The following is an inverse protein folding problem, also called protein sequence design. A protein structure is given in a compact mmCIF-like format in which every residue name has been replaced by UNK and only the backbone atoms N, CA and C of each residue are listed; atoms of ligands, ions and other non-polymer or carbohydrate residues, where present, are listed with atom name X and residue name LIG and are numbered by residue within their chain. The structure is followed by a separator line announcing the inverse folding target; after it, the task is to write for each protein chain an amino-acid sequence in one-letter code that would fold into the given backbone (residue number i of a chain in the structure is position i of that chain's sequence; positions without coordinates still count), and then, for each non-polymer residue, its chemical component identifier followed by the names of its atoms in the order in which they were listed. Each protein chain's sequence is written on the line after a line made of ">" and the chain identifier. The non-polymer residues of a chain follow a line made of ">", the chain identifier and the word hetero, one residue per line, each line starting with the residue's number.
data_IF_828892827760
#
_entry.id   IF_828892827760
#
_cell.length_a   1.000
_cell.length_b   1.000
_cell.length_c   1.000
_cell.angle_alpha   90.00
_cell.angle_beta   90.00
_cell.angle_gamma   90.00
#
_symmetry.space_group_name_H-M   'P 1'
#
loop_
_entity.id
_entity.type
_entity.pdbx_description
1 polymer ?
#
# COMPACT_ATOMS: atom_id res chain seq x y z
N UNK A 1 -51.48 23.99 40.70
CA UNK A 1 -50.93 25.44 39.71
C UNK A 1 -49.66 26.24 40.68
N UNK A 2 -48.72 25.74 39.98
CA UNK A 2 -47.84 25.44 38.79
C UNK A 2 -47.04 25.94 38.93
N UNK A 3 -45.65 25.24 39.03
CA UNK A 3 -44.37 25.53 39.36
C UNK A 3 -43.19 26.17 37.43
N UNK A 4 -43.51 27.24 37.28
CA UNK A 4 -42.73 27.45 36.51
C UNK A 4 -41.14 27.04 36.08
N UNK A 5 -41.03 26.06 35.46
CA UNK A 5 -39.18 25.77 35.56
C UNK A 5 -38.99 26.71 34.08
N UNK A 6 -38.24 27.94 34.85
CA UNK A 6 -37.27 28.20 33.85
C UNK A 6 -36.08 27.38 33.11
N UNK A 7 -36.59 26.83 31.92
CA UNK A 7 -35.79 26.25 31.40
C UNK A 7 -34.88 26.78 30.29
N UNK A 8 -33.71 27.05 31.20
CA UNK A 8 -32.56 27.76 30.45
C UNK A 8 -31.88 26.54 29.58
N UNK A 9 -32.14 27.25 27.94
CA UNK A 9 -31.87 26.64 26.88
C UNK A 9 -30.47 27.02 26.97
N UNK A 10 -29.97 25.05 27.12
CA UNK A 10 -28.79 25.16 26.79
C UNK A 10 -28.22 24.83 25.64
N UNK A 11 -27.68 26.38 24.92
CA UNK A 11 -27.26 26.55 23.23
C UNK A 11 -25.96 25.12 23.57
N UNK A 12 -26.33 24.49 22.95
CA UNK A 12 -25.28 23.23 22.34
C UNK A 12 -24.54 23.58 20.57
N UNK A 13 -23.92 25.06 20.96
CA UNK A 13 -23.08 25.19 19.76
C UNK A 13 -22.29 24.14 19.82
N UNK A 14 -22.27 23.22 19.00
CA UNK A 14 -21.98 21.92 18.35
C UNK A 14 -20.44 22.52 17.39
N UNK A 15 -19.47 23.03 18.48
CA UNK A 15 -18.00 23.61 18.43
C UNK A 15 -17.50 22.21 17.88
N UNK A 16 -17.59 21.48 16.47
CA UNK A 16 -17.10 20.59 15.96
C UNK A 16 -15.88 21.43 15.06
N UNK A 17 -14.80 20.74 16.26
CA UNK A 17 -13.84 21.24 15.33
C UNK A 17 -12.83 21.45 13.93
N UNK A 18 -12.77 22.45 13.35
CA UNK A 18 -12.71 22.37 11.73
C UNK A 18 -11.19 21.85 11.47
N UNK A 19 -10.57 21.41 12.35
CA UNK A 19 -9.37 21.09 12.06
C UNK A 19 -9.22 19.33 11.91
N UNK A 20 -9.76 19.02 11.16
CA UNK A 20 -9.41 17.68 10.85
C UNK A 20 -7.82 17.89 11.22
N UNK A 21 -6.73 17.02 11.87
CA UNK A 21 -5.94 17.56 12.01
C UNK A 21 -5.06 16.18 11.04
N UNK A 22 -5.06 16.45 10.00
CA UNK A 22 -4.49 15.76 8.67
C UNK A 22 -3.09 16.02 8.92
N UNK A 23 -2.78 14.06 8.91
CA UNK A 23 -1.62 13.85 9.57
C UNK A 23 -0.49 14.55 8.63
N UNK A 24 0.56 15.32 9.32
CA UNK A 24 1.73 15.76 8.66
C UNK A 24 2.16 14.98 6.68
N UNK A 25 1.85 13.48 6.82
CA UNK A 25 2.26 12.77 6.15
C UNK A 25 1.02 13.07 4.90
N UNK A 26 0.14 13.84 5.32
CA UNK A 26 -0.75 13.67 4.24
C UNK A 26 -0.89 15.22 3.36
N UNK A 27 0.32 15.91 4.16
CA UNK A 27 -0.03 17.34 3.50
C UNK A 27 1.51 17.26 1.97
N UNK A 28 2.02 16.05 1.99
CA UNK A 28 3.73 15.54 1.44
C UNK A 28 2.93 15.88 -0.28
N UNK A 29 3.56 16.80 -0.87
CA UNK A 29 3.41 16.49 -2.15
C UNK A 29 3.80 15.00 -2.63
N UNK A 30 3.11 14.61 -3.87
CA UNK A 30 3.18 13.47 -4.49
C UNK A 30 4.19 12.68 -5.10
N UNK A 31 5.44 13.43 -5.11
CA UNK A 31 6.91 13.25 -5.80
C UNK A 31 7.58 12.87 -4.26
N UNK A 32 6.82 13.58 -3.30
CA UNK A 32 7.99 12.62 -2.41
C UNK A 32 7.35 11.54 -1.72
N UNK A 33 6.23 11.57 -1.57
CA UNK A 33 5.59 10.10 -1.39
C UNK A 33 5.64 9.14 -2.23
N UNK A 34 6.50 9.19 -3.58
CA UNK A 34 6.48 8.41 -4.68
C UNK A 34 7.78 8.00 -4.35
N UNK A 35 8.84 9.07 -4.05
CA UNK A 35 10.37 9.24 -3.78
C UNK A 35 10.43 7.75 -2.26
N UNK A 36 9.56 8.16 -1.22
CA UNK A 36 9.41 7.70 0.17
C UNK A 36 8.99 5.97 -0.29
N UNK A 37 8.13 5.97 -1.04
CA UNK A 37 7.36 4.50 -1.76
C UNK A 37 8.75 3.40 -2.63
N UNK A 38 9.53 4.78 -3.36
CA UNK A 38 10.81 4.25 -4.16
C UNK A 38 11.52 3.45 -2.60
N UNK A 39 11.71 4.13 -2.29
CA UNK A 39 12.85 3.99 -0.75
C UNK A 39 12.54 2.99 -0.17
N UNK A 40 11.35 3.15 0.09
CA UNK A 40 11.08 1.85 1.16
C UNK A 40 10.95 0.41 0.30
N UNK A 41 10.82 0.60 -1.01
CA UNK A 41 10.92 -0.68 -1.99
C UNK A 41 12.74 -1.22 -2.33
N UNK A 42 13.20 -0.39 -2.27
CA UNK A 42 14.75 -0.44 -1.92
C UNK A 42 15.41 -0.60 -0.61
N UNK A 43 15.60 -0.29 0.46
CA UNK A 43 15.65 -0.82 1.96
C UNK A 43 14.70 -1.62 1.92
N UNK A 44 13.50 -2.83 1.13
CA UNK A 44 13.15 -3.43 1.79
C UNK A 44 13.26 -4.99 1.49
N UNK A 45 13.66 -6.13 2.30
CA UNK A 45 13.92 -7.00 1.12
C UNK A 45 12.67 -7.64 0.56
N UNK A 46 13.06 -8.20 -0.53
CA UNK A 46 12.02 -8.64 -1.69
C UNK A 46 10.99 -9.59 -0.96
N UNK A 47 11.19 -10.44 -0.01
CA UNK A 47 9.71 -11.12 0.58
C UNK A 47 8.75 -10.48 1.78
N UNK A 48 9.09 -8.89 1.78
CA UNK A 48 8.44 -7.52 2.47
C UNK A 48 8.06 -6.74 1.57
N UNK A 49 8.42 -6.94 0.08
CA UNK A 49 7.85 -5.60 -1.10
C UNK A 49 6.40 -5.19 -1.09
N UNK A 50 5.64 -6.84 -1.08
CA UNK A 50 4.27 -6.35 -1.32
C UNK A 50 3.28 -6.49 0.09
N UNK A 51 4.05 -6.89 1.26
CA UNK A 51 3.33 -6.56 2.37
C UNK A 51 3.51 -4.83 2.61
N UNK A 52 4.86 -4.66 2.92
CA UNK A 52 5.44 -3.06 2.64
C UNK A 52 4.52 -1.91 2.29
N UNK A 53 4.69 -2.39 0.91
CA UNK A 53 3.18 -1.95 0.35
C UNK A 53 2.02 -1.59 0.10
N UNK A 54 1.70 -2.90 0.59
CA UNK A 54 -0.10 -2.98 1.09
C UNK A 54 -0.33 -1.95 2.64
N UNK A 55 0.68 -2.02 3.59
CA UNK A 55 0.65 -1.41 4.46
C UNK A 55 0.63 0.07 4.52
N UNK A 56 1.26 0.50 3.22
CA UNK A 56 1.87 1.86 3.16
C UNK A 56 0.26 2.07 2.27
N UNK A 57 -0.04 1.56 1.52
CA UNK A 57 -1.82 1.96 0.96
C UNK A 57 -2.46 2.04 2.01
N UNK A 58 -2.47 1.16 2.98
CA UNK A 58 -3.20 2.18 4.20
C UNK A 58 -2.93 3.15 5.16
N UNK A 59 -2.28 3.65 4.53
CA UNK A 59 -1.83 4.76 5.15
C UNK A 59 -2.81 6.15 5.23
N UNK A 60 -2.98 6.75 4.57
CA UNK A 60 -4.00 7.76 3.54
C UNK A 60 -4.65 7.44 2.44
N UNK A 61 -5.97 7.92 1.99
CA UNK A 61 -6.26 8.12 0.26
C UNK A 61 -5.25 7.99 -0.55
N UNK A 62 -4.07 9.38 -0.27
CA UNK A 62 -3.06 9.95 -1.00
C UNK A 62 -1.82 8.43 -1.07
N UNK A 63 -1.59 7.98 -0.53
CA UNK A 63 -0.61 7.23 -0.46
C UNK A 63 -1.20 5.77 -0.77
N UNK A 64 -2.64 5.44 -0.63
CA UNK A 64 -3.70 4.23 -1.67
C UNK A 64 -3.21 4.53 -2.82
N UNK A 65 -3.95 6.13 -3.44
CA UNK A 65 -3.56 6.66 -4.80
C UNK A 65 -2.31 6.42 -5.62
N UNK A 66 -0.90 6.64 -4.80
CA UNK A 66 0.26 6.11 -5.56
C UNK A 66 1.00 4.90 -5.00
N UNK A 67 0.18 3.90 -4.05
CA UNK A 67 0.75 2.71 -4.18
C UNK A 67 0.64 1.99 -5.08
N UNK A 68 -0.95 2.25 -5.81
CA UNK A 68 -1.80 1.56 -6.66
C UNK A 68 -1.61 1.54 -7.92
N UNK A 69 -1.58 3.16 -8.31
CA UNK A 69 -1.29 3.91 -9.49
C UNK A 69 0.21 3.96 -10.06
N UNK A 70 1.40 3.25 -8.87
CA UNK A 70 2.80 3.12 -9.57
C UNK A 70 2.74 2.19 -10.06
N UNK A 71 2.49 1.04 -11.25
CA UNK A 71 2.87 -0.39 -11.32
C UNK A 71 4.86 -0.72 -10.89
N UNK A 72 5.28 0.26 -11.15
CA UNK A 72 6.84 -0.15 -11.03
C UNK A 72 7.23 -0.53 -9.30
N UNK A 73 6.34 -0.23 -8.51
CA UNK A 73 6.25 -0.44 -7.19
C UNK A 73 6.21 -2.35 -7.03
N UNK A 74 5.17 -2.83 -8.06
CA UNK A 74 4.43 -4.14 -7.78
C UNK A 74 5.44 -5.32 -8.73
N UNK A 75 6.75 -4.65 -9.16
CA UNK A 75 7.64 -5.45 -9.91
C UNK A 75 8.50 -6.53 -9.56
N UNK A 76 8.35 -6.73 -7.67
CA UNK A 76 9.32 -7.83 -7.50
C UNK A 76 8.37 -8.73 -6.73
N UNK A 77 8.91 -9.90 -7.65
CA UNK A 77 8.75 -11.30 -7.03
C UNK A 77 8.80 -12.34 -6.26
N UNK A 78 8.37 -12.78 -5.67
CA UNK A 78 9.46 -13.50 -4.44
C UNK A 78 8.32 -15.03 -4.29
N UNK A 79 9.35 -16.13 -3.96
CA UNK A 79 8.66 -17.33 -3.67
C UNK A 79 7.73 -16.76 -2.35
N UNK A 80 8.15 -16.33 -1.44
CA UNK A 80 7.07 -15.66 -0.09
C UNK A 80 5.94 -14.62 -0.62
N UNK A 81 6.11 -14.19 -1.72
CA UNK A 81 4.52 -13.73 -2.39
C UNK A 81 3.87 -14.39 -2.50
N UNK A 82 4.17 -15.56 -3.22
CA UNK A 82 2.85 -16.71 -3.90
C UNK A 82 1.77 -16.40 -3.82
N UNK A 83 0.87 -16.21 -2.45
CA UNK A 83 0.11 -16.28 -2.15
C UNK A 83 -0.83 -14.66 -2.65
N UNK A 84 0.15 -14.11 -3.21
CA UNK A 84 -0.34 -12.69 -3.94
C UNK A 84 0.03 -12.21 -5.16
N UNK A 85 1.08 -13.38 -6.01
CA UNK A 85 1.21 -13.10 -6.88
C UNK A 85 0.73 -12.86 -8.17
N UNK A 86 -1.15 -12.93 -8.01
CA UNK A 86 -2.03 -12.63 -8.88
C UNK A 86 -1.89 -11.02 -8.69
N UNK A 87 -1.87 -10.23 -7.17
CA UNK A 87 -2.30 -9.34 -7.30
C UNK A 87 -0.76 -8.38 -7.38
N UNK A 88 0.19 -8.82 -7.14
CA UNK A 88 1.53 -8.34 -7.99
C UNK A 88 1.34 -8.18 -9.31
N UNK A 89 1.08 -9.30 -10.02
CA UNK A 89 1.23 -9.69 -11.42
C UNK A 89 -0.14 -8.41 -11.84
N UNK A 90 -1.51 -8.31 -11.36
CA UNK A 90 -1.89 -7.22 -11.77
C UNK A 90 -1.96 -5.87 -12.00
N UNK A 91 -0.90 -5.61 -10.91
CA UNK A 91 -0.66 -3.90 -10.41
C UNK A 91 0.86 -3.81 -11.25
N UNK A 92 1.09 -4.44 -11.58
CA UNK A 92 2.86 -4.44 -12.20
C UNK A 92 2.38 -3.83 -13.28
N UNK A 93 1.33 -4.07 -14.05
CA UNK A 93 0.89 -3.85 -15.83
C UNK A 93 1.87 -4.49 -16.33
N UNK A 94 2.63 -3.90 -17.58
CA UNK A 94 3.27 -4.36 -18.49
C UNK A 94 4.62 -4.18 -18.22
N UNK A 95 4.95 -4.03 -17.02
CA UNK A 95 6.25 -3.77 -16.66
C UNK A 95 7.50 -4.73 -16.29
N UNK A 96 8.38 -5.10 -16.56
CA UNK A 96 9.43 -5.80 -15.99
C UNK A 96 9.29 -6.35 -15.31
N UNK A 97 9.48 -7.63 -14.92
CA UNK A 97 9.10 -8.44 -13.53
C UNK A 97 10.40 -8.68 -13.08
N UNK A 98 10.77 -8.63 -11.87
CA UNK A 98 11.95 -8.91 -10.97
C UNK A 98 11.93 -10.04 -10.24
N UNK A 99 12.13 -11.00 -10.72
CA UNK A 99 11.52 -12.68 -10.04
C UNK A 99 12.87 -12.74 -9.26
N UNK A 100 12.79 -13.12 -7.49
CA UNK A 100 14.16 -13.09 -6.82
C UNK A 100 13.58 -14.46 -5.77
N UNK A 101 14.46 -15.06 -5.90
CA UNK A 101 14.09 -16.61 -4.58
C UNK A 101 15.37 -16.37 -4.05
N UNK A 102 13.92 -16.47 -2.65
CA UNK A 102 15.25 -16.62 -1.17
C UNK A 102 15.63 -17.90 -1.28
N UNK A 103 16.85 -18.32 -0.79
CA UNK A 103 17.24 -19.80 -0.55
C UNK A 103 16.61 -20.96 0.79
N UNK A 104 15.49 -20.23 1.73
CA UNK A 104 15.82 -20.44 2.73
C UNK A 104 13.92 -20.82 3.26
N UNK A 105 13.15 -20.27 2.86
CA UNK A 105 11.70 -20.21 3.21
C UNK A 105 10.68 -20.39 2.13
N UNK A 106 10.87 -20.55 0.89
CA UNK A 106 10.13 -20.23 -0.38
C UNK A 106 9.72 -22.27 -0.94
N UNK A 107 8.36 -21.92 -1.93
CA UNK A 107 8.29 -22.32 -2.57
C UNK A 107 9.26 -23.50 -3.37
N UNK A 108 9.36 -24.59 -3.18
CA UNK A 108 10.07 -26.12 -4.39
C UNK A 108 10.29 -25.25 -5.66
N UNK A 109 11.70 -25.48 -6.03
CA UNK A 109 11.83 -24.97 -7.02
C UNK A 109 10.75 -25.24 -8.43
N UNK A 110 10.35 -26.27 -8.63
CA UNK A 110 9.56 -26.61 -9.83
C UNK A 110 8.34 -25.92 -9.46
N UNK A 111 7.67 -25.80 -8.35
CA UNK A 111 6.31 -25.19 -7.82
C UNK A 111 6.26 -23.37 -8.19
N UNK A 112 7.58 -23.21 -7.77
CA UNK A 112 7.86 -21.70 -7.48
C UNK A 112 7.92 -20.92 -9.37
N UNK A 113 8.89 -21.91 -10.25
CA UNK A 113 8.87 -21.93 -11.96
C UNK A 113 7.58 -22.15 -12.25
N UNK A 114 6.98 -23.03 -11.82
CA UNK A 114 5.67 -23.62 -12.59
C UNK A 114 4.91 -22.02 -12.77
N UNK A 115 4.64 -21.04 -11.66
CA UNK A 115 3.90 -19.85 -11.41
C UNK A 115 4.09 -18.78 -12.35
N UNK A 116 5.92 -18.37 -12.17
CA UNK A 116 6.26 -17.69 -12.87
C UNK A 116 6.98 -17.44 -13.99
N UNK A 117 7.15 -18.83 -14.64
CA UNK A 117 7.43 -19.14 -16.44
C UNK A 117 6.50 -18.70 -17.22
N UNK A 118 5.31 -18.12 -16.99
CA UNK A 118 4.48 -17.76 -18.00
C UNK A 118 4.85 -16.19 -18.35
N UNK A 119 5.74 -15.95 -17.00
CA UNK A 119 5.60 -14.33 -17.05
C UNK A 119 7.28 -13.79 -16.68
N UNK A 120 8.64 -15.04 -17.58
CA UNK A 120 9.68 -14.88 -17.86
C UNK A 120 10.15 -14.35 -19.28
N UNK A 121 8.91 -14.04 -20.14
CA UNK A 121 8.88 -13.67 -21.58
C UNK A 121 8.91 -12.40 -21.76
N UNK A 122 8.87 -11.14 -20.81
CA UNK A 122 9.20 -10.07 -20.64
C UNK A 122 10.49 -9.52 -20.70
N UNK A 123 11.03 -10.60 -21.28
CA UNK A 123 12.92 -9.55 -21.22
C UNK A 123 13.04 -9.62 -22.90
N UNK A 124 13.05 -9.04 -23.44
CA UNK A 124 13.08 -9.31 -25.17
C UNK A 124 13.48 -7.30 -25.35
#
# INVERSE_FOLDING_TARGET
>A
MGYDTVHTAHDRSTSRSPYLHLSPISNLPIEILVLISRYAERGTPAPLVGSTLNSLSRVSRSWRAIALGTPGLWTAICDISVPYVDTLLGRSGNRPLRIVRMMEHGLRFPEYMSLVSPHIQTLG
#
